data_IF_894219249190
#
_entry.id   IF_894219249190
#
_cell.length_a   1.000
_cell.length_b   1.000
_cell.length_c   1.000
_cell.angle_alpha   90.00
_cell.angle_beta   90.00
_cell.angle_gamma   90.00
#
_symmetry.space_group_name_H-M   'P 1'
#
loop_
_entity.id
_entity.type
_entity.pdbx_description
1 polymer ?
#
# COMPACT_ATOMS: atom_id res chain seq x y z
N UNK A 1 -21.52 3.54 8.61
CA UNK A 1 -20.80 4.32 8.89
C UNK A 1 -19.21 4.75 8.21
N UNK A 2 -19.36 6.57 8.42
CA UNK A 2 -18.23 6.90 7.47
C UNK A 2 -17.35 8.01 8.51
N UNK A 3 -15.99 7.35 8.73
CA UNK A 3 -14.83 7.83 9.49
C UNK A 3 -14.23 8.89 9.00
N UNK A 4 -14.01 10.16 9.21
CA UNK A 4 -12.99 11.04 8.97
C UNK A 4 -11.60 11.51 9.57
N UNK A 5 -10.52 10.60 9.13
CA UNK A 5 -9.46 11.42 9.11
C UNK A 5 -8.76 12.68 9.07
N UNK A 6 -8.52 13.91 9.87
CA UNK A 6 -7.82 15.16 9.89
C UNK A 6 -6.55 14.51 9.17
N UNK A 7 -5.54 15.91 8.60
CA UNK A 7 -4.86 15.44 7.46
C UNK A 7 -3.58 15.83 8.59
N UNK A 8 -2.38 15.48 8.47
CA UNK A 8 -1.78 16.20 8.99
C UNK A 8 -0.77 17.30 8.33
N UNK A 9 0.00 18.13 9.21
CA UNK A 9 0.83 19.19 8.62
C UNK A 9 1.75 18.63 7.21
N UNK A 10 2.05 17.52 7.18
CA UNK A 10 3.12 16.58 6.49
C UNK A 10 2.12 16.68 4.77
N UNK A 11 0.86 15.91 5.12
CA UNK A 11 -0.13 15.60 4.16
C UNK A 11 -0.89 17.27 3.97
N UNK A 12 -0.93 17.93 4.27
CA UNK A 12 -1.43 19.06 3.93
C UNK A 12 -0.29 20.05 2.95
N UNK A 13 0.99 20.18 3.40
CA UNK A 13 2.36 20.22 2.58
C UNK A 13 2.39 19.60 1.28
N UNK A 14 2.23 18.20 1.29
CA UNK A 14 2.32 17.49 0.25
C UNK A 14 0.79 17.73 -0.75
N UNK A 15 -0.22 18.44 -0.43
CA UNK A 15 -1.48 18.41 -1.09
C UNK A 15 -1.12 19.51 -1.87
N UNK A 16 -0.82 20.67 -1.25
CA UNK A 16 -0.28 22.20 -2.15
C UNK A 16 0.69 21.40 -3.30
N UNK A 17 1.68 21.14 -3.26
CA UNK A 17 2.71 20.26 -4.05
C UNK A 17 1.87 19.60 -4.93
N UNK A 18 1.17 18.88 -4.38
CA UNK A 18 0.06 18.04 -5.72
C UNK A 18 -0.62 19.27 -6.55
N UNK A 19 -1.08 20.41 -6.08
CA UNK A 19 -1.61 21.40 -6.50
C UNK A 19 -1.01 22.11 -7.65
N UNK A 20 0.89 22.48 -6.94
CA UNK A 20 1.31 23.45 -7.87
C UNK A 20 1.44 22.12 -9.22
N UNK A 21 2.20 20.85 -9.01
CA UNK A 21 2.16 19.99 -10.22
C UNK A 21 0.90 20.14 -11.08
N UNK A 22 -0.26 20.66 -10.84
CA UNK A 22 -1.34 20.23 -11.45
C UNK A 22 -1.50 21.56 -11.83
N UNK A 23 -1.16 22.70 -11.35
CA UNK A 23 -1.37 23.68 -12.56
C UNK A 23 -0.26 23.88 -13.48
N UNK A 24 0.90 23.11 -13.13
CA UNK A 24 1.98 23.17 -13.97
C UNK A 24 1.87 22.63 -15.44
N UNK A 25 1.21 21.20 -14.82
CA UNK A 25 0.36 20.26 -16.13
C UNK A 25 -0.61 21.30 -16.62
N UNK A 26 -1.37 21.74 -16.21
CA UNK A 26 -2.73 22.55 -16.94
C UNK A 26 -2.14 23.56 -17.59
N UNK A 27 -1.11 24.56 -17.53
CA UNK A 27 -0.33 25.13 -18.04
C UNK A 27 0.69 24.94 -19.06
N UNK A 28 0.50 23.59 -19.80
CA UNK A 28 1.39 23.08 -20.60
C UNK A 28 3.16 23.10 -20.20
N UNK A 29 3.23 23.24 -18.97
CA UNK A 29 5.02 23.74 -18.71
C UNK A 29 5.53 22.62 -18.91
N UNK A 30 4.94 21.19 -19.00
CA UNK A 30 5.57 20.14 -18.00
C UNK A 30 5.46 18.98 -19.26
N UNK A 31 6.43 18.32 -19.40
CA UNK A 31 6.07 17.04 -20.57
C UNK A 31 5.11 15.92 -20.24
N UNK A 32 4.04 15.67 -20.87
CA UNK A 32 2.86 14.39 -20.47
C UNK A 32 4.06 13.26 -19.81
N UNK A 33 4.79 13.08 -20.46
CA UNK A 33 5.74 11.59 -19.88
C UNK A 33 6.19 12.08 -18.66
N UNK A 34 6.66 13.20 -18.24
CA UNK A 34 7.24 13.34 -17.11
C UNK A 34 6.36 13.72 -15.76
N UNK A 35 5.36 14.44 -15.80
CA UNK A 35 4.05 14.30 -15.06
C UNK A 35 2.99 14.87 -15.71
N UNK A 36 2.04 14.07 -15.12
CA UNK A 36 0.32 14.67 -15.96
C UNK A 36 -1.00 14.22 -14.62
N UNK A 37 -2.18 14.67 -15.19
CA UNK A 37 -2.94 14.76 -14.03
C UNK A 37 -3.35 12.81 -13.56
N UNK A 38 -3.29 12.01 -14.15
CA UNK A 38 -2.96 10.33 -14.14
C UNK A 38 -2.04 10.05 -12.78
N UNK A 39 -0.49 10.95 -13.14
CA UNK A 39 0.06 10.61 -11.82
C UNK A 39 -0.14 11.55 -10.65
N UNK A 40 -0.64 12.42 -10.99
CA UNK A 40 -1.07 13.31 -9.99
C UNK A 40 -2.30 12.99 -8.91
N UNK A 41 -3.30 12.76 -9.98
CA UNK A 41 -4.56 11.94 -9.12
C UNK A 41 -4.25 10.24 -8.01
N UNK A 42 -3.36 9.99 -8.61
CA UNK A 42 -2.81 8.50 -8.26
C UNK A 42 -2.11 8.68 -6.97
N UNK A 43 -1.65 9.72 -7.34
CA UNK A 43 -0.10 9.97 -5.77
C UNK A 43 -1.09 10.89 -4.66
N UNK A 44 -2.06 11.74 -5.36
CA UNK A 44 -2.83 12.20 -4.24
C UNK A 44 -4.27 11.17 -3.79
N UNK A 45 -4.66 10.16 -3.99
CA UNK A 45 -5.12 8.86 -3.55
C UNK A 45 -4.30 8.41 -2.62
N UNK A 46 -2.78 7.69 -2.69
CA UNK A 46 -1.98 7.14 -1.88
C UNK A 46 -1.89 8.41 -0.89
N UNK A 47 -1.45 9.32 -0.87
CA UNK A 47 -1.35 10.72 0.17
C UNK A 47 -2.81 10.49 1.08
N UNK A 48 -3.91 10.34 0.40
CA UNK A 48 -4.88 10.08 0.72
C UNK A 48 -5.43 9.15 1.76
N UNK A 49 -4.80 7.85 1.37
CA UNK A 49 -4.73 6.64 2.23
C UNK A 49 -3.72 6.74 3.23
N UNK A 50 -2.46 6.65 3.34
CA UNK A 50 -1.58 6.89 3.86
C UNK A 50 0.02 7.24 3.37
N UNK A 51 0.69 8.87 3.91
CA UNK A 51 1.96 9.21 3.54
C UNK A 51 2.94 8.59 3.15
N UNK A 52 3.01 7.25 3.97
CA UNK A 52 3.94 6.36 3.95
C UNK A 52 4.20 5.81 2.43
N UNK A 53 3.15 5.72 2.07
CA UNK A 53 2.92 5.08 0.42
C UNK A 53 3.55 5.90 -0.65
N UNK A 54 3.95 7.46 -0.11
CA UNK A 54 4.60 8.26 -1.22
C UNK A 54 6.05 8.22 -0.70
N UNK A 55 6.05 7.97 0.84
CA UNK A 55 7.63 8.14 1.40
C UNK A 55 7.72 7.48 2.64
N UNK A 56 8.29 6.43 2.36
CA UNK A 56 8.69 5.17 3.61
C UNK A 56 9.02 6.12 4.68
N UNK A 57 9.97 7.22 4.85
CA UNK A 57 10.85 7.38 5.81
C UNK A 57 9.84 8.42 6.35
N UNK A 58 8.43 8.25 5.81
CA UNK A 58 7.66 9.84 7.17
C UNK A 58 6.75 8.63 8.00
N UNK A 59 6.34 9.62 9.31
CA UNK A 59 6.47 9.03 10.68
C UNK A 59 5.02 8.59 10.43
N UNK A 60 4.62 6.91 10.80
CA UNK A 60 3.57 6.62 11.35
C UNK A 60 1.93 7.80 11.91
N UNK A 61 1.28 7.80 11.48
CA UNK A 61 0.44 8.78 11.75
C UNK A 61 -0.84 8.02 12.66
N UNK A 62 -0.42 8.16 13.92
CA UNK A 62 -1.82 7.64 14.97
C UNK A 62 -3.21 7.54 14.37
N UNK A 63 -3.45 9.15 13.86
CA UNK A 63 -4.57 9.57 13.47
C UNK A 63 -4.64 8.79 11.75
N UNK A 64 -3.96 8.39 11.06
CA UNK A 64 -4.28 7.57 9.60
C UNK A 64 -5.36 7.25 9.62
N UNK A 65 -5.91 7.22 8.36
CA UNK A 65 -6.95 5.80 7.98
C UNK A 65 -6.73 4.42 8.27
N UNK A 66 -5.57 3.83 8.24
CA UNK A 66 -4.95 2.91 8.30
C UNK A 66 -4.93 2.78 9.58
N UNK A 67 -4.66 3.19 10.60
CA UNK A 67 -4.10 3.34 12.08
C UNK A 67 -6.12 3.17 12.57
N UNK A 68 -6.97 4.37 12.19
CA UNK A 68 -8.46 4.13 12.29
C UNK A 68 -8.91 2.57 11.55
N UNK A 69 -8.46 2.20 10.88
CA UNK A 69 -9.09 1.16 10.19
C UNK A 69 -8.43 -0.03 11.12
N UNK A 70 -7.25 -0.39 11.17
CA UNK A 70 -6.58 -1.65 12.62
C UNK A 70 -7.87 -1.45 13.95
N UNK A 71 -7.73 -0.52 14.45
CA UNK A 71 -8.49 0.12 15.88
C UNK A 71 -9.99 -0.65 15.13
N UNK A 72 -10.68 -0.12 14.39
CA UNK A 72 -11.65 -0.57 14.26
C UNK A 72 -11.98 -2.33 13.62
N UNK A 73 -11.42 -2.48 13.15
CA UNK A 73 -10.77 -4.04 12.89
C UNK A 73 -10.63 -4.93 13.94
N UNK A 74 -9.91 -4.58 15.01
CA UNK A 74 -9.47 -4.74 16.73
C UNK A 74 -10.55 -4.99 17.25
N UNK A 75 -11.34 -3.98 17.58
CA UNK A 75 -12.55 -3.66 18.58
C UNK A 75 -13.27 -4.61 18.14
N UNK A 76 -14.11 -4.77 16.73
CA UNK A 76 -14.44 -5.63 15.63
C UNK A 76 -14.55 -7.27 16.26
N UNK A 77 -13.32 -6.98 16.21
CA UNK A 77 -12.95 -8.65 16.23
C UNK A 77 -13.03 -8.92 18.02
N UNK A 78 -12.83 -8.16 18.96
CA UNK A 78 -12.99 -8.48 20.39
C UNK A 78 -14.41 -8.63 20.56
N UNK A 79 -15.43 -7.94 20.01
CA UNK A 79 -17.03 -7.65 20.35
C UNK A 79 -17.34 -9.42 19.42
N UNK A 80 -17.04 -9.63 18.46
CA UNK A 80 -17.27 -10.85 17.65
C UNK A 80 -16.84 -12.24 18.08
N UNK A 81 -15.78 -12.42 19.27
CA UNK A 81 -15.06 -13.51 19.44
C UNK A 81 -16.04 -13.94 19.70
N UNK A 82 -17.04 -14.28 20.47
CA UNK A 82 -17.88 -15.33 21.10
C UNK A 82 -18.78 -15.82 19.97
N UNK A 83 -19.21 -14.85 19.10
CA UNK A 83 -19.82 -16.01 17.83
C UNK A 83 -18.98 -16.04 16.42
N UNK A 84 -18.05 -15.57 16.52
CA UNK A 84 -16.10 -16.16 15.70
C UNK A 84 -17.19 -15.69 14.35
N UNK A 85 -17.38 -14.18 14.67
CA UNK A 85 -17.66 -13.54 13.58
C UNK A 85 -16.41 -13.46 12.32
N UNK A 86 -16.13 -13.20 11.14
CA UNK A 86 -15.53 -12.93 10.01
C UNK A 86 -15.86 -11.64 9.75
N UNK A 87 -14.62 -10.63 9.39
CA UNK A 87 -14.41 -9.46 8.72
C UNK A 87 -13.85 -9.48 7.54
N UNK A 88 -14.10 -8.42 6.24
CA UNK A 88 -13.94 -8.39 4.84
C UNK A 88 -13.33 -7.28 5.36
N UNK A 89 -12.32 -6.90 4.81
CA UNK A 89 -11.42 -5.18 4.69
C UNK A 89 -10.83 -5.19 3.33
N UNK A 90 -11.46 -4.52 2.76
CA UNK A 90 -11.18 -4.11 1.20
C UNK A 90 -10.08 -2.64 1.57
N UNK A 91 -9.11 -2.91 0.68
CA UNK A 91 -8.34 -2.09 0.52
C UNK A 91 -7.63 -2.11 -0.97
N UNK A 92 -8.00 -1.01 -1.94
CA UNK A 92 -7.67 -0.87 -3.43
C UNK A 92 -6.18 -0.17 -3.82
N UNK A 93 -5.66 0.19 -2.87
CA UNK A 93 -4.32 0.59 -3.10
C UNK A 93 -2.98 -0.12 -2.21
N UNK A 94 -1.94 0.06 -2.76
CA UNK A 94 -0.81 -0.63 -2.15
C UNK A 94 -0.51 -2.28 -1.81
N UNK A 95 -1.07 -2.55 -2.76
CA UNK A 95 -1.67 -4.34 -3.04
C UNK A 95 -0.17 -4.80 -3.03
N UNK A 96 0.32 -5.83 -2.18
CA UNK A 96 1.55 -6.09 -2.07
C UNK A 96 2.24 -6.88 -3.50
N UNK A 97 3.11 -6.25 -4.14
CA UNK A 97 3.19 -7.12 -5.37
C UNK A 97 4.19 -8.55 -4.80
N UNK A 98 3.94 -9.52 -5.75
CA UNK A 98 4.06 -10.41 -5.80
C UNK A 98 6.15 -10.60 -5.84
N UNK A 99 6.85 -10.45 -4.84
CA UNK A 99 7.87 -11.09 -4.81
C UNK A 99 8.41 -11.31 -6.11
N UNK A 100 10.23 -11.19 -6.61
CA UNK A 100 10.60 -11.28 -7.71
C UNK A 100 11.01 -12.64 -7.78
N UNK A 101 11.28 -13.44 -7.18
CA UNK A 101 11.09 -15.03 -6.92
C UNK A 101 9.78 -15.53 -7.28
N UNK A 102 8.82 -15.34 -8.40
CA UNK A 102 7.88 -15.92 -8.90
C UNK A 102 7.34 -15.13 -10.48
N UNK A 103 8.18 -14.28 -10.37
CA UNK A 103 8.39 -13.49 -11.81
C UNK A 103 9.06 -14.10 -13.08
N UNK A 104 8.97 -15.40 -13.00
CA UNK A 104 9.80 -16.14 -13.95
C UNK A 104 8.80 -16.58 -15.47
N UNK A 105 8.32 -16.03 -15.86
CA UNK A 105 7.35 -15.44 -16.83
C UNK A 105 7.16 -14.56 -17.74
N UNK A 106 8.26 -14.34 -18.88
CA UNK A 106 8.12 -13.31 -19.51
C UNK A 106 9.01 -12.15 -19.54
N UNK A 107 10.35 -12.64 -19.21
CA UNK A 107 11.31 -11.47 -19.19
C UNK A 107 11.32 -11.10 -20.96
N UNK A 108 11.02 -9.82 -21.62
CA UNK A 108 11.30 -9.36 -23.07
C UNK A 108 13.17 -9.00 -22.59
N UNK A 109 14.00 -10.60 -23.31
CA UNK A 109 15.03 -10.27 -23.74
C UNK A 109 15.50 -9.17 -24.11
N UNK A 110 15.92 -7.96 -23.68
CA UNK A 110 16.74 -7.11 -24.25
C UNK A 110 18.37 -7.08 -23.58
N UNK A 111 19.20 -7.36 -24.00
CA UNK A 111 20.67 -7.60 -23.84
C UNK A 111 21.35 -5.95 -22.86
N UNK A 112 20.59 -4.92 -24.21
CA UNK A 112 21.13 -3.36 -23.47
C UNK A 112 20.94 -3.07 -22.46
N UNK A 113 19.26 -3.49 -21.52
CA UNK A 113 19.10 -3.34 -20.22
C UNK A 113 19.64 -3.99 -19.40
N UNK A 114 20.31 -5.15 -19.51
CA UNK A 114 21.26 -5.81 -18.86
C UNK A 114 22.26 -5.55 -18.95
N UNK A 115 22.76 -4.80 -19.52
CA UNK A 115 23.99 -4.03 -19.06
C UNK A 115 24.01 -2.63 -18.58
N UNK A 116 23.13 -2.13 -18.30
CA UNK A 116 23.03 -1.24 -17.75
C UNK A 116 22.57 -1.17 -15.86
N UNK A 117 22.06 -2.54 -16.21
CA UNK A 117 21.98 -3.00 -14.44
C UNK A 117 22.82 -3.10 -14.12
N UNK A 118 23.77 -3.79 -14.43
CA UNK A 118 25.17 -4.76 -14.14
C UNK A 118 26.42 -2.69 -13.60
N UNK A 119 26.14 -1.43 -13.99
CA UNK A 119 27.19 -0.59 -13.91
C UNK A 119 26.23 0.35 -12.56
N UNK A 120 25.27 0.08 -12.23
CA UNK A 120 24.92 1.18 -11.18
C UNK A 120 25.86 0.41 -9.37
N UNK A 121 26.66 0.86 -8.95
CA UNK A 121 27.37 0.69 -7.87
C UNK A 121 26.29 0.30 -6.96
N UNK A 122 26.58 -1.24 -6.57
CA UNK A 122 25.88 -1.82 -5.40
C UNK A 122 27.09 -1.74 -4.24
N UNK A 123 26.07 -0.48 -3.62
CA UNK A 123 26.25 -0.01 -2.21
C UNK A 123 25.82 -0.76 -1.87
N UNK A 124 25.84 -1.96 -0.80
CA UNK A 124 25.22 -2.76 -0.22
C UNK A 124 24.36 -2.00 1.13
N UNK A 125 22.89 -2.01 0.33
CA UNK A 125 22.17 -1.76 1.01
C UNK A 125 20.99 -1.59 -0.10
N UNK A 126 20.40 -3.20 0.12
CA UNK A 126 19.23 -3.72 -0.02
C UNK A 126 18.30 -2.62 -0.14
N UNK A 127 17.41 -2.01 -1.32
CA UNK A 127 16.05 -0.83 -1.23
C UNK A 127 15.28 -1.94 -0.44
N UNK A 128 14.97 -1.09 1.04
CA UNK A 128 14.08 -1.69 1.82
C UNK A 128 12.11 -1.34 0.97
N UNK A 129 12.21 -2.89 1.32
CA UNK A 129 10.65 -3.37 0.56
C UNK A 129 9.61 -2.28 0.55
N UNK A 130 9.34 -1.75 -0.35
CA UNK A 130 8.28 -0.63 -0.33
C UNK A 130 7.21 -0.92 0.52
N UNK A 131 6.89 -0.18 1.26
CA UNK A 131 5.60 0.22 2.30
C UNK A 131 4.64 -0.36 1.96
N UNK A 132 3.80 -1.55 2.58
CA UNK A 132 3.22 -2.38 2.17
C UNK A 132 1.90 -2.00 3.08
N UNK A 133 0.71 -1.21 2.79
CA UNK A 133 -0.80 -0.90 3.88
C UNK A 133 -1.14 -2.37 3.92
N UNK A 134 -1.00 -3.65 3.25
CA UNK A 134 -1.40 -4.44 4.10
C UNK A 134 -0.33 -5.34 4.73
N UNK A 135 0.65 -5.13 4.74
CA UNK A 135 1.59 -5.81 5.69
C UNK A 135 1.73 -4.73 6.79
N UNK A 136 1.63 -3.37 7.38
CA UNK A 136 1.74 -2.55 8.02
C UNK A 136 0.04 -3.04 8.78
N UNK A 137 -0.82 -3.30 8.50
CA UNK A 137 -2.27 -3.59 8.98
C UNK A 137 -2.06 -4.74 9.79
N UNK A 138 -1.63 -6.28 9.08
CA UNK A 138 -1.53 -7.07 9.52
C UNK A 138 -0.39 -7.10 10.76
N UNK A 139 0.63 -6.50 10.77
CA UNK A 139 1.89 -6.52 11.50
C UNK A 139 0.92 -6.20 13.13
N UNK A 140 0.03 -5.00 12.56
CA UNK A 140 -0.37 -3.84 13.71
C UNK A 140 -1.32 -4.46 14.55
N UNK A 141 -2.26 -5.79 13.55
CA UNK A 141 -3.09 -6.06 14.62
C UNK A 141 -2.72 -7.45 15.01
N UNK A 142 -1.78 -8.21 14.49
CA UNK A 142 -0.63 -9.28 15.17
C UNK A 142 -0.40 -8.67 16.70
N UNK A 143 0.55 -7.69 16.88
CA UNK A 143 1.03 -6.89 17.99
C UNK A 143 -0.08 -6.61 18.65
N UNK A 144 -1.14 -6.06 18.35
CA UNK A 144 -2.52 -5.83 19.23
C UNK A 144 -3.37 -6.94 20.04
N UNK A 145 -2.76 -8.57 19.37
CA UNK A 145 -3.24 -10.21 19.81
C UNK A 145 -3.72 -10.58 18.92
N UNK A 146 -4.42 -10.32 17.87
CA UNK A 146 -4.90 -11.02 16.69
C UNK A 146 -4.33 -12.14 16.64
N UNK A 147 -4.25 -13.74 16.34
CA UNK A 147 -3.43 -14.25 15.91
C UNK A 147 -3.31 -14.37 14.86
N UNK A 148 -2.04 -14.63 13.77
CA UNK A 148 -1.27 -14.35 12.96
C UNK A 148 -2.48 -15.35 11.70
N UNK A 149 -3.16 -16.80 11.87
CA UNK A 149 -3.75 -17.46 11.25
C UNK A 149 -4.97 -16.95 10.82
N UNK A 150 -5.63 -16.01 12.02
CA UNK A 150 -6.68 -15.38 11.56
C UNK A 150 -7.03 -13.79 10.60
N UNK A 151 -5.33 -14.23 9.96
CA UNK A 151 -5.35 -13.06 9.49
C UNK A 151 -5.33 -13.56 8.13
N UNK A 152 -5.67 -13.33 6.72
CA UNK A 152 -5.39 -14.05 5.80
C UNK A 152 -5.85 -12.44 4.37
N UNK A 153 -4.79 -12.58 3.24
CA UNK A 153 -4.87 -12.20 2.28
C UNK A 153 -5.28 -12.60 0.84
N UNK A 154 -6.42 -11.85 0.40
CA UNK A 154 -6.99 -12.95 -0.60
C UNK A 154 -6.37 -12.82 -2.06
N UNK A 155 -5.15 -12.03 -2.14
CA UNK A 155 -4.10 -12.38 -2.97
C UNK A 155 -3.19 -13.56 -2.80
N UNK A 156 -2.96 -13.90 -1.33
CA UNK A 156 -2.06 -15.20 -1.48
C UNK A 156 -2.66 -16.03 -1.68
N UNK A 157 -4.14 -16.67 -1.98
CA UNK A 157 -4.91 -17.47 -2.29
C UNK A 157 -4.90 -17.35 -3.98
N UNK A 158 -3.30 -17.73 -4.48
CA UNK A 158 -3.64 -17.67 -5.87
C UNK A 158 -4.68 -18.91 -6.89
N UNK A 159 -5.53 -19.53 -6.59
CA UNK A 159 -5.85 -20.74 -7.27
C UNK A 159 -7.40 -20.31 -6.34
N UNK A 160 -9.04 -21.10 -7.33
CA UNK A 160 -10.06 -21.07 -7.02
C UNK A 160 -10.13 -22.01 -5.90
N UNK A 161 -9.93 -23.09 -5.34
CA UNK A 161 -9.34 -24.10 -4.76
C UNK A 161 -8.87 -23.58 -3.47
N UNK A 162 -7.88 -23.02 -3.22
CA UNK A 162 -7.47 -21.79 -2.50
C UNK A 162 -8.31 -20.88 -1.73
N UNK A 163 -9.32 -20.07 -2.71
CA UNK A 163 -9.92 -18.65 -2.25
C UNK A 163 -11.30 -19.69 -1.48
N UNK A 164 -11.81 -20.98 -2.23
CA UNK A 164 -12.77 -21.13 -1.25
C UNK A 164 -12.61 -21.92 -0.17
N UNK A 165 -11.41 -22.45 0.30
CA UNK A 165 -10.70 -23.05 1.39
C UNK A 165 -10.65 -22.24 2.28
N UNK A 166 -10.14 -20.79 2.02
CA UNK A 166 -10.27 -19.46 2.64
C UNK A 166 -11.28 -19.39 3.30
N UNK A 167 -12.69 -19.46 2.61
CA UNK A 167 -13.48 -18.79 2.91
C UNK A 167 -14.40 -19.86 3.71
N UNK A 168 -14.17 -21.15 3.89
CA UNK A 168 -14.67 -22.38 4.21
C UNK A 168 -14.07 -22.71 5.81
N UNK A 169 -12.94 -21.73 6.16
CA UNK A 169 -12.42 -21.95 7.65
C UNK A 169 -14.13 -20.79 9.14
#
# INVERSE_FOLDING_TARGET
>A
HTEVSQPTQVQQGMVQELSKRAAEVHSGKVNAAKDNMLKITSDGRKLGLDQRIINPNLPDDPCSKVNRCVDNIFRIWQEGQADKLTQLVFCDLSTPKASPAKAKGKALDNPELRALETQLPKDGMEPDAPFSVYDDIRGKLVAMGIPREQIAFIHEANTEVRKKDLFSK
#
